data_IF_756981397971
#
_entry.id   IF_756981397971
#
_cell.length_a   1.000
_cell.length_b   1.000
_cell.length_c   1.000
_cell.angle_alpha   90.00
_cell.angle_beta   90.00
_cell.angle_gamma   90.00
#
_symmetry.space_group_name_H-M   'P 1'
#
loop_
_entity.id
_entity.type
_entity.pdbx_description
1 polymer ?
#
# COMPACT_ATOMS: atom_id res chain seq x y z
N UNK A 1 -8.89 2.41 -0.14
CA UNK A 1 -8.23 1.53 0.99
C UNK A 1 -7.95 2.37 1.94
N UNK A 2 -7.82 3.42 2.71
CA UNK A 2 -7.03 4.72 3.43
C UNK A 2 -6.83 5.84 2.40
N UNK A 3 -6.54 6.42 2.60
CA UNK A 3 -5.99 8.00 1.98
C UNK A 3 -4.75 8.31 1.70
N UNK A 4 -4.59 9.08 0.63
CA UNK A 4 -2.94 9.46 0.47
C UNK A 4 -2.42 9.82 1.33
N UNK A 5 -1.06 9.95 1.64
CA UNK A 5 0.15 10.90 2.77
C UNK A 5 1.20 11.11 2.00
N UNK A 6 1.64 12.14 2.72
CA UNK A 6 3.01 12.79 2.92
C UNK A 6 4.14 11.98 2.41
N UNK A 7 5.00 11.72 1.76
CA UNK A 7 6.24 10.92 1.29
C UNK A 7 6.75 10.92 3.00
N UNK A 8 7.27 11.89 3.09
CA UNK A 8 8.07 12.06 4.43
C UNK A 8 7.21 11.25 5.92
N UNK A 9 6.14 10.80 6.05
CA UNK A 9 5.46 10.22 6.99
C UNK A 9 5.49 9.06 6.86
N UNK A 10 5.76 8.48 5.64
CA UNK A 10 5.37 6.84 5.17
C UNK A 10 6.81 6.32 6.59
N UNK A 11 6.37 5.52 7.32
CA UNK A 11 7.38 4.33 8.37
C UNK A 11 8.14 3.29 7.15
N UNK A 12 7.82 3.10 6.41
CA UNK A 12 8.48 1.95 5.53
C UNK A 12 7.95 2.43 3.69
N UNK A 13 9.41 2.00 3.08
CA UNK A 13 9.51 2.20 1.65
C UNK A 13 9.10 0.56 1.10
N UNK A 14 8.43 0.30 -0.52
CA UNK A 14 8.42 -1.07 -0.71
C UNK A 14 8.30 -0.18 -2.54
N UNK A 15 9.40 -1.05 -3.16
CA UNK A 15 10.47 -0.62 -4.60
C UNK A 15 8.71 -1.62 -5.18
N UNK A 16 8.60 -1.24 -6.23
CA UNK A 16 7.67 -2.38 -6.87
C UNK A 16 8.39 -2.53 -8.37
N UNK A 17 8.61 -3.44 -8.90
CA UNK A 17 9.44 -4.23 -10.11
C UNK A 17 8.15 -4.57 -10.63
N UNK A 18 8.92 -4.99 -12.08
CA UNK A 18 8.12 -5.64 -13.24
C UNK A 18 8.05 -7.28 -12.24
N UNK A 19 8.34 -7.67 -11.96
CA UNK A 19 8.11 -8.86 -11.24
C UNK A 19 7.02 -8.68 -9.82
N UNK A 20 7.31 -7.71 -9.12
CA UNK A 20 6.42 -7.81 -7.93
C UNK A 20 4.75 -7.82 -8.06
N UNK A 21 4.27 -9.40 -7.80
CA UNK A 21 3.14 -9.50 -7.70
C UNK A 21 2.23 -9.38 -6.98
N UNK A 22 2.68 -9.02 -5.61
CA UNK A 22 2.05 -8.70 -4.48
C UNK A 22 2.91 -7.90 -2.96
N UNK A 23 2.28 -7.32 -2.52
CA UNK A 23 2.84 -6.52 -1.63
C UNK A 23 2.53 -7.05 -0.21
N UNK A 24 2.97 -6.67 1.42
CA UNK A 24 2.37 -7.13 2.39
C UNK A 24 1.94 -5.69 3.02
N UNK A 25 1.06 -5.16 3.98
CA UNK A 25 1.08 -4.28 4.59
C UNK A 25 -0.16 -4.07 6.07
N UNK A 26 0.14 -3.28 6.80
CA UNK A 26 -0.66 -3.49 8.01
C UNK A 26 -1.31 -2.49 7.72
N UNK A 27 -2.67 -2.23 8.35
CA UNK A 27 -3.59 -1.42 8.93
C UNK A 27 -2.96 -0.60 9.89
N UNK A 28 -3.48 0.63 9.33
CA UNK A 28 -2.99 1.93 9.99
C UNK A 28 -1.01 2.42 9.82
N UNK A 29 -0.59 1.26 8.76
CA UNK A 29 0.59 1.73 8.29
C UNK A 29 0.66 2.73 7.19
N UNK A 30 1.36 4.43 7.18
CA UNK A 30 2.09 4.87 6.03
C UNK A 30 2.81 4.35 5.26
N UNK A 31 3.02 4.10 4.06
CA UNK A 31 3.87 2.77 3.12
C UNK A 31 3.67 4.10 2.11
N UNK A 32 5.51 4.45 1.82
CA UNK A 32 5.76 4.85 0.25
C UNK A 32 6.04 3.77 -0.72
N UNK A 33 5.40 3.80 -1.83
CA UNK A 33 5.69 2.90 -2.88
C UNK A 33 6.30 3.77 -3.72
N UNK A 34 7.41 3.14 -4.62
CA UNK A 34 8.84 3.41 -5.24
C UNK A 34 8.19 2.60 -6.66
N UNK A 35 7.82 3.15 -8.11
CA UNK A 35 7.55 2.10 -9.11
C UNK A 35 8.18 3.09 -9.99
N UNK A 36 9.65 2.85 -10.64
CA UNK A 36 10.34 2.92 -11.93
C UNK A 36 10.59 4.24 -11.86
N UNK A 37 11.20 4.96 -10.58
CA UNK A 37 11.30 6.07 -10.34
C UNK A 37 9.97 7.32 -9.95
N UNK A 38 9.43 7.02 -10.03
CA UNK A 38 8.15 7.46 -9.27
C UNK A 38 7.55 7.25 -8.30
N UNK A 39 6.95 7.94 -7.52
CA UNK A 39 6.63 7.31 -5.91
C UNK A 39 5.48 7.72 -5.28
N UNK A 40 4.67 7.21 -5.04
CA UNK A 40 3.54 7.82 -3.87
C UNK A 40 3.87 6.89 -2.27
N UNK A 41 2.84 7.65 -1.84
CA UNK A 41 2.72 7.49 0.08
C UNK A 41 1.54 6.90 0.26
N UNK A 42 0.97 6.19 0.96
CA UNK A 42 -0.12 5.84 1.05
C UNK A 42 -0.74 5.76 2.71
N UNK A 43 -1.21 6.14 3.32
CA UNK A 43 -2.25 5.37 4.72
C UNK A 43 -3.49 4.37 4.45
N UNK A 44 -2.22 3.48 5.06
CA UNK A 44 -3.70 2.48 5.19
C UNK A 44 -4.55 2.55 6.53
N UNK A 45 -5.97 2.75 5.94
CA UNK A 45 -6.79 2.91 7.30
C UNK A 45 -7.73 1.98 6.39
N UNK A 46 -7.96 0.76 6.44
CA UNK A 46 -8.58 -0.60 6.40
C UNK A 46 -9.39 -1.04 6.98
N UNK A 47 -11.20 -1.64 7.46
CA UNK A 47 -11.66 -2.47 8.06
C UNK A 47 -10.85 -3.81 7.93
N UNK A 48 -11.19 -4.33 9.30
CA UNK A 48 -10.34 -5.57 9.61
C UNK A 48 -10.80 -6.86 8.70
N UNK A 49 -12.20 -6.52 7.91
CA UNK A 49 -13.21 -7.87 6.86
C UNK A 49 -12.37 -7.24 5.50
N UNK A 50 -11.58 -6.38 5.21
CA UNK A 50 -10.59 -6.32 4.01
C UNK A 50 -9.09 -6.58 4.54
N UNK A 51 -8.74 -7.91 3.32
CA UNK A 51 -7.56 -8.57 3.79
C UNK A 51 -6.76 -8.81 2.55
N UNK A 52 -7.55 -8.25 1.28
CA UNK A 52 -6.57 -8.18 0.10
C UNK A 52 -7.35 -7.23 -0.76
N UNK A 53 -6.71 -6.44 -1.62
CA UNK A 53 -6.71 -5.97 -2.64
C UNK A 53 -5.89 -5.22 -4.19
N UNK A 54 -6.40 -4.63 -5.00
CA UNK A 54 -5.62 -4.04 -5.93
C UNK A 54 -4.88 -3.00 -5.77
N UNK A 55 -3.30 -2.86 -5.54
CA UNK A 55 -2.81 -1.85 -5.68
C UNK A 55 -2.94 -0.33 -6.44
N UNK A 56 -3.63 -0.54 -7.75
CA UNK A 56 -4.04 0.04 -8.73
C UNK A 56 -5.21 0.57 -8.14
N UNK A 57 -6.41 0.18 -7.01
CA UNK A 57 -7.46 1.17 -6.49
C UNK A 57 -6.76 2.69 -5.57
N UNK A 58 -5.66 2.53 -5.65
CA UNK A 58 -4.87 3.78 -4.54
C UNK A 58 -3.76 4.01 -4.98
N UNK A 59 -3.11 3.28 -6.59
CA UNK A 59 -1.77 3.99 -6.93
C UNK A 59 -2.37 5.09 -7.51
N UNK A 60 -1.68 6.30 -8.42
CA UNK A 60 -1.89 6.96 -9.33
C UNK A 60 -2.50 6.34 -10.99
N UNK A 61 -3.21 6.52 -11.53
CA UNK A 61 -3.77 6.11 -12.88
C UNK A 61 -2.92 6.08 -13.89
N UNK A 62 -2.16 4.91 -14.39
CA UNK A 62 -1.39 4.35 -15.36
C UNK A 62 0.13 4.10 -14.72
N UNK A 63 0.67 4.23 -13.67
CA UNK A 63 1.97 3.97 -12.70
C UNK A 63 2.17 2.92 -12.74
N UNK A 64 1.52 1.90 -12.02
CA UNK A 64 1.11 0.53 -12.08
C UNK A 64 1.17 -0.26 -13.74
N UNK A 65 2.55 -0.94 -14.69
CA UNK A 65 2.31 -1.73 -15.63
C UNK A 65 1.71 -2.88 -15.46
N UNK A 66 1.51 -3.48 -14.28
CA UNK A 66 0.98 -4.61 -14.07
C UNK A 66 -0.10 -4.88 -12.90
N UNK A 67 -0.77 -5.68 -12.43
CA UNK A 67 -1.80 -5.89 -11.24
C UNK A 67 -0.63 -6.16 -9.88
N UNK A 68 -0.68 -5.54 -9.18
CA UNK A 68 0.16 -5.78 -7.95
C UNK A 68 -0.88 -5.87 -6.60
N UNK A 69 -1.28 -7.27 -6.24
CA UNK A 69 -2.25 -7.67 -5.22
C UNK A 69 -1.18 -7.12 -3.40
N UNK A 70 -2.39 -5.76 -2.88
CA UNK A 70 -1.95 -6.01 -1.37
C UNK A 70 -2.49 -6.62 -0.34
N UNK A 71 -1.75 -7.50 0.38
CA UNK A 71 -2.21 -7.96 1.79
C UNK A 71 -2.05 -7.52 2.76
N UNK A 72 -2.99 -7.16 3.40
CA UNK A 72 -3.78 -6.44 4.60
C UNK A 72 -3.51 -7.34 5.89
N UNK A 73 -2.48 -7.17 6.70
CA UNK A 73 -2.42 -7.27 8.30
C UNK A 73 -3.38 -6.36 8.87
N UNK A 74 -4.21 -6.84 10.02
CA UNK A 74 -4.84 -6.47 10.76
C UNK A 74 -3.55 -5.62 11.94
N UNK A 75 -4.02 -4.64 12.44
CA UNK A 75 -3.47 -3.66 13.00
C UNK A 75 -3.05 -4.54 14.29
N UNK A 76 -1.77 -5.18 15.23
CA UNK A 76 -1.09 -5.79 15.58
C UNK A 76 -1.69 -5.33 17.47
N UNK A 77 -2.27 -4.08 17.42
CA UNK A 77 -2.24 -3.24 18.82
C UNK A 77 -3.93 -3.11 18.70
N UNK A 78 -4.38 -3.73 17.96
CA UNK A 78 -6.50 -3.56 18.16
C UNK A 78 -6.24 -4.58 19.24
N UNK A 79 -6.50 -4.32 20.30
CA UNK A 79 -7.32 -5.31 21.41
C UNK A 79 -9.11 -4.83 20.92
N UNK A 80 -9.29 -5.72 20.81
CA UNK A 80 -11.21 -5.86 20.92
C UNK A 80 -11.74 -5.15 21.65
#
# INVERSE_FOLDING_TARGET
MGTPAPMRSASQTISISPTTNYVNVTSGQIVRFSVGGQEFAWNFDVPNSVYLFDLNQVAPANLLDHAVRVYVAPNPISIF
#
